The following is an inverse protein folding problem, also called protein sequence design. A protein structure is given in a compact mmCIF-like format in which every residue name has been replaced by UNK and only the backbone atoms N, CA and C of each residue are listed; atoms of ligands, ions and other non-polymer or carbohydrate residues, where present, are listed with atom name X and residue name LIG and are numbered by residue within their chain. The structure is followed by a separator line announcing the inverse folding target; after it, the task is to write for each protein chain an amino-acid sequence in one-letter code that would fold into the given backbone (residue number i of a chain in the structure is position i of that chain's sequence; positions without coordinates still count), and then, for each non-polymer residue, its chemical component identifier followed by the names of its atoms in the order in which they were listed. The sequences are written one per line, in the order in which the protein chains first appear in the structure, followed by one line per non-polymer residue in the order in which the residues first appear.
data_IF_871446525099
#
_entry.id   IF_871446525099
#
_cell.length_a   1.000
_cell.length_b   1.000
_cell.length_c   1.000
_cell.angle_alpha   90.00
_cell.angle_beta   90.00
_cell.angle_gamma   90.00
#
_symmetry.space_group_name_H-M   'P 1'
#
loop_
_entity.id
_entity.type
_entity.pdbx_description
1 polymer ?
#
# COMPACT_ATOMS: atom_id res chain seq x y z
N UNK A 1 4.79 -3.36 -3.41
CA UNK A 1 5.07 -2.29 -2.90
C UNK A 1 6.79 -1.87 -4.24
N UNK A 2 6.23 -1.45 -4.85
CA UNK A 2 7.58 -0.30 -5.53
C UNK A 2 7.55 1.33 -6.00
N UNK A 3 8.88 1.68 -6.03
CA UNK A 3 8.18 3.12 -6.29
C UNK A 3 7.53 3.93 -6.81
N UNK A 4 7.32 2.95 -8.34
CA UNK A 4 6.04 3.61 -8.88
C UNK A 4 4.52 3.31 -8.85
N UNK A 5 4.39 2.90 -7.43
CA UNK A 5 3.20 2.46 -7.15
C UNK A 5 3.00 3.57 -5.90
N UNK A 6 4.17 3.45 -4.69
CA UNK A 6 3.65 3.90 -3.45
C UNK A 6 3.79 5.70 -3.81
N UNK A 7 4.68 6.45 -4.71
CA UNK A 7 4.15 7.59 -5.18
C UNK A 7 3.17 7.82 -5.58
N UNK A 8 2.64 7.31 -6.32
CA UNK A 8 1.28 7.89 -6.58
C UNK A 8 -0.04 7.23 -5.13
N UNK A 9 0.02 6.81 -4.56
CA UNK A 9 -0.65 6.16 -4.00
C UNK A 9 -0.27 7.49 -2.71
N UNK A 10 0.92 7.83 -2.27
CA UNK A 10 1.30 8.98 -1.26
C UNK A 10 0.61 10.30 -2.35
N UNK A 11 0.71 10.27 -3.15
CA UNK A 11 -0.02 11.50 -4.20
C UNK A 11 -1.92 11.50 -4.05
N UNK A 12 -1.89 10.35 -3.81
CA UNK A 12 -3.72 9.69 -3.70
C UNK A 12 -4.14 10.04 -1.87
N UNK A 13 -3.05 9.96 -1.44
CA UNK A 13 -3.74 9.96 0.35
C UNK A 13 -3.19 11.71 0.39
N UNK A 14 -2.69 12.13 -0.46
CA UNK A 14 -2.39 13.72 -0.44
C UNK A 14 -4.00 14.40 -0.55
N UNK A 15 -4.56 14.20 -2.08
CA UNK A 15 -5.50 14.94 -2.74
C UNK A 15 -6.47 14.05 -2.14
N UNK A 16 -6.73 13.04 -1.47
CA UNK A 16 -7.90 13.18 0.16
C UNK A 16 -7.90 14.12 0.74
N UNK A 17 -6.62 14.20 1.42
CA UNK A 17 -6.61 15.18 2.30
C UNK A 17 -6.77 16.41 2.17
N UNK A 18 -6.86 17.05 1.02
CA UNK A 18 -6.50 18.80 0.50
C UNK A 18 -8.07 18.75 0.51
N UNK A 19 -8.87 17.52 0.46
CA UNK A 19 -10.49 17.60 0.09
C UNK A 19 -11.07 17.51 1.54
N UNK A 20 -10.30 17.53 2.89
CA UNK A 20 -10.93 17.73 3.98
C UNK A 20 -11.13 16.08 5.06
N UNK A 21 -10.67 15.01 3.72
CA UNK A 21 -10.74 14.05 4.29
C UNK A 21 -9.34 13.31 4.96
N UNK A 22 -9.80 12.55 6.14
CA UNK A 22 -8.38 12.11 7.04
C UNK A 22 -8.23 10.75 6.13
N UNK A 23 -6.41 10.93 5.70
CA UNK A 23 -5.86 10.05 5.03
C UNK A 23 -5.09 8.64 5.79
N UNK A 24 -4.98 7.92 5.64
CA UNK A 24 -4.14 6.71 6.03
C UNK A 24 -3.50 5.98 5.50
N UNK A 25 -2.00 6.35 4.95
CA UNK A 25 -0.87 5.47 4.75
C UNK A 25 -0.81 4.09 5.45
N UNK A 26 -1.18 2.75 4.64
CA UNK A 26 -0.43 1.26 5.12
C UNK A 26 0.61 1.22 4.63
N UNK A 27 1.72 0.66 4.72
CA UNK A 27 3.02 -0.01 4.73
C UNK A 27 3.51 -0.29 5.54
N UNK A 28 5.13 -0.83 4.64
CA UNK A 28 6.27 -1.25 5.78
C UNK A 28 7.27 -0.40 5.95
N UNK A 29 7.74 -0.51 7.75
CA UNK A 29 8.62 0.12 8.16
C UNK A 29 9.65 0.71 7.50
N UNK A 30 10.47 0.41 6.32
CA UNK A 30 11.64 0.76 5.84
C UNK A 30 11.06 1.53 4.70
N UNK A 31 9.35 0.96 4.06
CA UNK A 31 8.63 1.92 3.24
C UNK A 31 8.64 3.32 3.45
N UNK A 32 7.67 3.36 4.98
CA UNK A 32 7.53 4.80 5.73
C UNK A 32 8.90 5.75 5.57
N UNK A 33 10.00 5.15 6.19
CA UNK A 33 10.85 6.18 6.52
C UNK A 33 11.45 6.60 5.11
N UNK A 34 10.92 6.12 3.77
CA UNK A 34 11.61 6.84 2.41
C UNK A 34 10.47 8.13 2.53
N UNK A 35 9.26 8.37 2.88
CA UNK A 35 8.33 9.20 2.54
C UNK A 35 8.46 10.10 4.14
N UNK A 36 8.63 9.77 5.05
CA UNK A 36 8.25 10.62 6.21
C UNK A 36 8.99 11.73 6.12
N UNK A 37 9.85 12.10 5.26
CA UNK A 37 10.81 13.73 5.46
C UNK A 37 9.65 14.51 4.45
N UNK A 38 8.87 14.08 3.66
CA UNK A 38 7.67 14.45 2.75
C UNK A 38 6.38 14.46 3.28
N UNK A 39 5.94 13.89 3.94
CA UNK A 39 4.95 13.75 4.69
C UNK A 39 4.67 15.03 6.23
N UNK A 40 6.08 14.69 6.72
CA UNK A 40 6.35 15.91 7.46
C UNK A 40 6.49 17.25 7.37
N UNK A 41 7.04 17.24 5.94
CA UNK A 41 6.67 18.54 5.31
C UNK A 41 5.13 19.20 5.44
N UNK A 42 4.20 17.83 4.74
CA UNK A 42 3.16 18.36 4.60
C UNK A 42 1.99 18.52 5.84
N UNK A 43 2.54 17.82 6.93
CA UNK A 43 2.02 17.94 8.14
C UNK A 43 2.36 19.79 8.65
N UNK A 44 4.16 20.29 8.39
CA UNK A 44 4.10 21.17 8.94
C UNK A 44 3.34 22.72 7.81
N UNK A 45 3.41 22.10 6.57
CA UNK A 45 2.81 23.26 6.16
C UNK A 45 1.37 23.66 6.48
N UNK A 46 0.49 22.62 7.29
CA UNK A 46 -0.93 23.42 8.03
C UNK A 46 -2.06 22.81 7.46
N UNK A 47 -2.20 21.66 6.85
CA UNK A 47 -3.64 20.98 6.24
C UNK A 47 -3.92 19.84 5.91
N UNK A 48 -2.69 18.84 5.52
CA UNK A 48 -3.38 17.46 5.57
C UNK A 48 -3.18 16.62 6.86
N UNK A 49 -4.37 15.72 6.99
CA UNK A 49 -4.34 14.94 7.76
C UNK A 49 -3.75 13.58 7.30
N UNK A 50 -2.25 12.76 7.17
CA UNK A 50 -2.58 11.69 6.95
C UNK A 50 -1.61 11.14 8.16
N UNK A 51 -2.33 10.18 8.10
CA UNK A 51 -1.37 9.15 9.24
C UNK A 51 -0.51 7.92 8.41
N UNK A 52 -0.02 7.76 9.30
CA UNK A 52 1.19 6.35 8.99
C UNK A 52 0.62 5.34 9.92
N UNK A 53 1.03 4.18 9.18
CA UNK A 53 0.85 3.38 9.89
C UNK A 53 1.98 1.72 9.24
N UNK A 54 2.39 0.83 10.10
CA UNK A 54 3.25 -0.06 9.53
C UNK A 54 2.69 -1.74 9.89
N UNK A 55 2.86 -2.52 8.49
CA UNK A 55 3.03 -3.91 9.07
C UNK A 55 4.37 -4.64 8.86
N UNK A 56 4.29 -4.73 9.92
CA UNK A 56 5.35 -5.83 10.09
C UNK A 56 5.87 -6.66 9.43
N UNK A 57 6.73 -6.78 8.18
CA UNK A 57 7.39 -7.39 7.64
C UNK A 57 8.40 -8.37 7.84
N UNK A 58 7.83 -9.76 7.91
CA UNK A 58 8.46 -10.95 8.15
C UNK A 58 9.29 -11.90 7.19
N UNK A 59 10.84 -11.08 7.22
CA UNK A 59 11.95 -11.73 6.12
C UNK A 59 12.36 -13.05 5.98
N UNK A 60 11.91 -13.62 7.64
CA UNK A 60 12.32 -14.91 7.69
C UNK A 60 11.64 -16.03 7.08
N UNK A 61 10.46 -15.59 6.97
CA UNK A 61 9.51 -16.57 6.81
C UNK A 61 9.31 -16.61 4.42
N UNK A 62 10.42 -15.58 3.90
CA UNK A 62 10.21 -15.95 2.53
C UNK A 62 11.65 -15.87 1.91
N UNK A 63 12.84 -16.05 2.99
CA UNK A 63 14.09 -16.59 2.57
C UNK A 63 14.69 -14.97 1.66
N UNK A 64 14.24 -13.65 2.55
CA UNK A 64 14.46 -12.62 1.78
C UNK A 64 15.49 -11.86 2.70
N UNK A 65 16.69 -10.59 2.12
CA UNK A 65 17.42 -10.11 3.69
C UNK A 65 16.27 -9.40 4.40
N UNK A 66 16.51 -8.36 4.98
CA UNK A 66 16.61 -7.92 6.17
C UNK A 66 15.89 -6.36 5.50
N UNK A 67 16.70 -5.86 4.28
CA UNK A 67 16.37 -4.82 3.58
C UNK A 67 15.40 -4.97 2.23
N UNK A 68 14.70 -5.90 2.40
CA UNK A 68 14.13 -6.39 1.03
C UNK A 68 12.54 -6.14 1.53
N UNK A 69 12.19 -5.31 2.07
CA UNK A 69 10.42 -4.53 2.02
C UNK A 69 10.02 -3.78 0.96
N UNK A 70 10.77 -4.07 -0.05
CA UNK A 70 10.41 -3.01 -1.99
C UNK A 70 10.91 -4.17 -2.79
N UNK A 71 10.08 -4.21 -4.08
CA UNK A 71 10.79 -4.58 -5.39
C UNK A 71 11.87 -4.12 -5.74
N UNK A 72 12.69 -3.01 -5.45
CA UNK A 72 13.57 -1.99 -6.08
C UNK A 72 15.08 -2.50 -5.15
N UNK A 73 14.66 -2.59 -3.84
CA UNK A 73 15.87 -3.38 -3.14
C UNK A 73 15.95 -4.83 -2.99
N UNK A 74 15.60 -5.78 -3.79
CA UNK A 74 15.49 -7.17 -4.22
C UNK A 74 17.07 -7.18 -4.87
N UNK A 75 17.86 -8.29 -4.20
CA UNK A 75 18.85 -8.50 -4.54
C UNK A 75 18.87 -9.55 -6.19
N UNK A 76 17.69 -10.01 -6.13
CA UNK A 76 17.37 -10.79 -7.69
C UNK A 76 15.80 -10.55 -8.15
N UNK A 77 15.55 -11.03 -9.44
CA UNK A 77 14.36 -10.58 -9.62
C UNK A 77 13.38 -11.81 -9.29
N UNK A 78 14.22 -13.10 -9.09
CA UNK A 78 13.95 -14.34 -8.75
C UNK A 78 13.16 -14.56 -7.43
N UNK A 79 13.23 -13.42 -6.47
CA UNK A 79 12.87 -13.29 -5.48
C UNK A 79 11.56 -12.48 -4.89
N UNK A 80 11.01 -12.25 -6.40
CA UNK A 80 9.69 -10.99 -6.50
C UNK A 80 8.54 -12.19 -6.15
N UNK A 81 8.63 -13.54 -6.59
CA UNK A 81 7.96 -14.40 -5.81
C UNK A 81 7.71 -14.90 -4.61
N UNK A 82 8.44 -14.74 -3.77
CA UNK A 82 8.56 -14.45 -2.49
C UNK A 82 8.38 -13.25 -1.95
N UNK A 83 8.77 -12.31 -2.22
CA UNK A 83 8.76 -10.84 -1.88
C UNK A 83 6.68 -10.60 -1.73
N UNK A 84 6.30 -11.52 -2.80
CA UNK A 84 4.67 -11.30 -3.06
C UNK A 84 4.22 -12.17 -2.20
N UNK A 85 4.04 -13.37 -1.67
CA UNK A 85 4.45 -14.17 -0.70
C UNK A 85 4.52 -13.49 0.78
N UNK A 86 5.82 -12.83 0.55
CA UNK A 86 5.65 -12.47 2.30
C UNK A 86 4.74 -11.48 2.62
N UNK A 87 4.45 -10.27 0.93
CA UNK A 87 2.94 -9.51 1.03
C UNK A 87 1.73 -10.41 1.60
N UNK A 88 1.37 -11.27 1.03
CA UNK A 88 0.30 -12.35 1.53
C UNK A 88 0.20 -12.19 2.62
N UNK A 89 1.12 -12.61 3.72
CA UNK A 89 1.15 -12.72 4.97
C UNK A 89 1.02 -11.77 5.99
N UNK A 90 0.53 -10.26 5.15
CA UNK A 90 0.36 -9.05 5.84
C UNK A 90 -1.53 -9.23 5.71
N UNK A 91 -2.29 -10.09 5.71
CA UNK A 91 -3.38 -9.97 5.67
C UNK A 91 -3.83 -9.64 7.20
N UNK A 92 -3.72 -10.80 8.11
CA UNK A 92 -4.28 -10.56 9.35
C UNK A 92 -3.87 -8.97 9.90
N UNK A 93 -2.33 -8.56 10.10
CA UNK A 93 -2.33 -7.15 10.68
C UNK A 93 -2.88 -6.10 10.01
N UNK A 94 -3.94 -6.14 8.55
CA UNK A 94 -4.12 -5.52 8.13
C UNK A 94 -5.36 -5.36 8.25
N UNK A 95 -6.12 -6.69 8.52
CA UNK A 95 -7.50 -6.79 8.91
C UNK A 95 -7.74 -6.30 10.39
N UNK A 96 -6.77 -6.06 11.51
CA UNK A 96 -6.67 -5.79 12.78
C UNK A 96 -6.77 -4.40 12.45
N UNK A 97 -5.74 -3.82 11.77
CA UNK A 97 -5.44 -2.13 11.19
C UNK A 97 -7.31 -1.81 10.95
N UNK A 98 -7.98 -2.65 9.86
CA UNK A 98 -9.25 -1.92 9.43
C UNK A 98 -10.21 -1.86 10.73
N UNK A 99 -10.28 -3.05 11.63
CA UNK A 99 -10.99 -3.39 12.90
C UNK A 99 -10.81 -2.02 13.55
N UNK A 100 -9.43 -1.82 14.08
CA UNK A 100 -9.11 -0.91 14.84
C UNK A 100 -9.68 0.75 14.59
N UNK A 101 -9.48 1.21 13.03
CA UNK A 101 -9.47 2.63 13.01
C UNK A 101 -10.68 2.58 11.97
N UNK A 102 -11.44 1.65 11.78
CA UNK A 102 -12.84 1.81 11.03
C UNK A 102 -12.73 3.11 9.67
N UNK A 103 -12.17 2.41 8.88
CA UNK A 103 -12.21 3.61 7.63
C UNK A 103 -13.16 3.12 6.92
N UNK A 104 -13.45 4.28 6.43
CA UNK A 104 -15.03 4.78 5.44
C UNK A 104 -14.63 4.21 4.23
N UNK A 105 -13.58 3.74 4.06
CA UNK A 105 -13.15 3.50 2.41
C UNK A 105 -11.40 2.53 2.63
N UNK A 106 -10.89 1.50 1.49
CA UNK A 106 -10.03 1.47 1.10
C UNK A 106 -9.42 1.77 -0.25
N UNK A 107 -8.62 2.17 -0.57
CA UNK A 107 -7.80 2.50 -1.93
C UNK A 107 -6.15 1.65 -1.76
N UNK A 108 -6.06 0.36 -2.66
CA UNK A 108 -5.44 -0.51 -2.51
C UNK A 108 -4.73 -0.31 -3.90
N UNK A 109 -3.49 -1.35 -3.32
CA UNK A 109 -2.45 -1.67 -4.98
C UNK A 109 -3.66 -3.02 -5.39
N UNK A 110 -3.25 -2.78 -6.80
CA UNK A 110 -3.81 -4.00 -7.41
C UNK A 110 -3.07 -5.70 -6.69
N UNK A 111 -1.70 -5.27 -6.73
CA UNK A 111 -0.74 -6.47 -6.21
C UNK A 111 -0.84 -6.87 -5.00
N UNK A 112 -1.91 -6.02 -4.15
CA UNK A 112 -2.29 -6.88 -2.56
C UNK A 112 -3.91 -7.43 -2.23
N UNK A 113 -4.25 -8.32 -3.27
CA UNK A 113 -5.62 -8.55 -3.48
C UNK A 113 -6.44 -8.74 -2.20
N UNK A 114 -6.02 -9.32 -0.93
CA UNK A 114 -6.27 -9.48 0.06
C UNK A 114 -7.55 -8.46 0.52
N UNK A 115 -6.67 -7.15 -0.09
CA UNK A 115 -7.27 -5.80 0.85
C UNK A 115 -9.34 -5.70 0.29
N UNK A 116 -9.47 -6.11 -1.01
CA UNK A 116 -10.68 -6.86 -1.34
C UNK A 116 -11.81 -7.35 -0.80
N UNK A 117 -11.26 -8.50 0.04
CA UNK A 117 -12.24 -9.44 0.98
C UNK A 117 -11.92 -8.51 2.70
N UNK A 118 -10.66 -7.81 3.01
CA UNK A 118 -11.44 -6.94 4.57
C UNK A 118 -12.30 -5.72 3.71
N UNK A 119 -12.24 -5.41 2.65
CA UNK A 119 -13.70 -4.27 2.42
C UNK A 119 -14.70 -4.85 2.50
N UNK A 120 -14.63 -5.96 1.46
CA UNK A 120 -15.96 -6.77 1.81
C UNK A 120 -16.77 -7.70 3.39
N UNK A 121 -15.72 -7.90 3.77
CA UNK A 121 -15.65 -8.11 5.41
C UNK A 121 -16.13 -7.13 6.01
N UNK A 122 -15.93 -6.37 6.43
CA UNK A 122 -16.08 -4.82 6.79
C UNK A 122 -17.50 -3.83 6.07
N UNK A 123 -17.56 -4.25 4.93
CA UNK A 123 -18.66 -3.90 4.05
C UNK A 123 -18.65 -2.27 3.87
N UNK A 124 -17.39 -1.86 3.04
CA UNK A 124 -16.46 -0.57 3.10
C UNK A 124 -16.50 -0.65 1.45
N UNK A 125 -16.47 0.57 0.79
CA UNK A 125 -16.22 0.47 -0.41
C UNK A 125 -14.64 -0.08 -0.44
N UNK A 126 -13.89 -0.29 -1.60
CA UNK A 126 -12.66 -1.35 -1.98
C UNK A 126 -12.43 -0.45 -3.45
N UNK A 127 -11.36 0.35 -3.46
CA UNK A 127 -10.98 0.76 -4.76
C UNK A 127 -9.26 0.26 -5.09
N UNK A 128 -9.34 -0.10 -6.54
CA UNK A 128 -7.74 -0.75 -6.53
C UNK A 128 -7.48 0.29 -7.70
N UNK A 129 -6.27 0.37 -7.23
CA UNK A 129 -5.43 1.23 -8.08
C UNK A 129 -4.24 0.13 -8.53
N UNK A 130 -4.15 0.14 -10.18
CA UNK A 130 -3.58 -0.60 -10.94
C UNK A 130 -1.94 -0.03 -11.04
N UNK A 131 -2.16 1.57 -11.03
CA UNK A 131 -0.40 2.31 -11.32
C UNK A 131 -0.28 2.17 -12.99
N UNK A 132 -1.45 1.76 -13.88
CA UNK A 132 -0.61 1.99 -15.09
C UNK A 132 -2.35 2.77 -15.98
N UNK A 133 -1.86 3.15 -17.69
CA UNK A 133 -2.81 3.55 -18.12
C UNK A 133 -4.16 2.97 -18.57
N UNK A 134 -5.48 3.42 -19.05
CA UNK A 134 -6.60 2.49 -19.35
C UNK A 134 -6.26 1.45 -20.52
N UNK A 135 -5.78 1.96 -21.46
CA UNK A 135 -4.96 1.65 -22.65
C UNK A 135 -4.07 -0.06 -22.16
N UNK A 136 -3.29 -0.04 -21.16
CA UNK A 136 -2.94 -1.38 -20.91
C UNK A 136 -3.53 -2.30 -20.30
N UNK A 137 -4.73 -1.17 -19.21
CA UNK A 137 -5.69 -2.16 -18.73
C UNK A 137 -6.69 -2.98 -19.55
N UNK A 138 -7.49 -2.20 -20.45
CA UNK A 138 -7.74 -2.77 -21.46
C UNK A 138 -7.32 -3.53 -22.56
N UNK A 139 -5.81 -3.86 -22.97
CA UNK A 139 -5.19 -5.21 -23.30
C UNK A 139 -5.33 -6.50 -22.48
N UNK A 140 -5.06 -6.16 -21.18
CA UNK A 140 -5.24 -7.07 -20.08
C UNK A 140 -6.40 -7.94 -20.25
N UNK A 141 -7.24 -6.93 -19.97
CA UNK A 141 -8.99 -7.52 -19.65
C UNK A 141 -9.35 -8.54 -21.20
N UNK A 142 -8.71 -7.78 -22.28
CA UNK A 142 -9.59 -8.37 -23.70
C UNK A 142 -8.81 -9.38 -24.40
N UNK A 143 -8.02 -10.00 -23.28
CA UNK A 143 -7.44 -11.51 -23.89
C UNK A 143 -7.85 -12.47 -23.07
N UNK A 144 -9.11 -12.12 -22.81
CA UNK A 144 -9.85 -13.74 -21.74
C UNK A 144 -11.04 -14.29 -22.82
#
# INVERSE_FOLDING_TARGET
MSPGHLVPMIDMARLVATHGSKATVITTPRNISRFQTILNGDHQSGNLQINLLTLDFHFSAADLFETSENLDTLSSRHLSYNFSKAIMTLQPQADDLVSQYKPDAIISDQNIPWTAEIAQNYVIPGLVFHGTCCLNLSLLNGCS
#
